data_IF_561005984148
#
_entry.id   IF_561005984148
#
_cell.length_a   1.000
_cell.length_b   1.000
_cell.length_c   1.000
_cell.angle_alpha   90.00
_cell.angle_beta   90.00
_cell.angle_gamma   90.00
#
_symmetry.space_group_name_H-M   'P 1'
#
loop_
_entity.id
_entity.type
_entity.pdbx_description
1 polymer ?
#
# COMPACT_ATOMS: atom_id res chain seq x y z
N UNK A 1 -2.44 2.40 -18.21
CA UNK A 1 -3.56 2.26 -18.25
C UNK A 1 -4.21 1.62 -19.09
N UNK A 2 -4.29 0.41 -19.48
CA UNK A 2 -4.54 -0.70 -20.03
C UNK A 2 -5.21 -1.64 -19.77
N UNK A 3 -5.35 -1.91 -18.85
CA UNK A 3 -6.26 -2.90 -17.34
C UNK A 3 -7.52 -2.04 -16.78
N UNK A 4 -7.16 -1.00 -16.28
CA UNK A 4 -8.24 -0.14 -15.49
C UNK A 4 -8.90 1.08 -16.15
N UNK A 5 -9.97 1.66 -15.87
CA UNK A 5 -10.03 2.77 -16.30
C UNK A 5 -10.56 3.81 -15.38
N UNK A 6 -10.27 3.53 -14.18
CA UNK A 6 -9.97 4.22 -13.17
C UNK A 6 -8.89 3.44 -12.04
N UNK A 7 -8.03 3.97 -11.38
CA UNK A 7 -7.16 3.32 -10.66
C UNK A 7 -7.05 4.30 -9.36
N UNK A 8 -7.22 4.23 -8.04
CA UNK A 8 -6.60 5.07 -7.00
C UNK A 8 -6.26 4.24 -5.98
N UNK A 9 -5.05 4.63 -5.18
CA UNK A 9 -4.36 4.03 -3.77
C UNK A 9 -4.65 5.38 -3.10
N UNK A 10 -4.80 4.32 -1.70
CA UNK A 10 -5.32 5.28 -0.41
C UNK A 10 -4.09 4.48 0.75
N UNK A 11 -3.52 5.39 1.37
CA UNK A 11 -2.73 4.98 2.20
C UNK A 11 -2.95 5.73 3.76
N UNK A 12 -3.12 4.74 4.50
CA UNK A 12 -3.29 5.13 5.75
C UNK A 12 -2.55 4.92 6.93
N UNK A 13 -2.05 5.87 7.78
CA UNK A 13 -0.86 5.32 8.35
C UNK A 13 -1.95 5.77 10.04
N UNK A 14 -1.71 4.66 10.82
CA UNK A 14 -2.28 5.04 12.74
C UNK A 14 -1.05 4.60 13.25
N UNK A 15 -0.69 5.02 14.25
CA UNK A 15 0.19 5.02 15.42
C UNK A 15 -0.80 3.99 16.29
N UNK A 16 0.44 2.91 16.40
CA UNK A 16 -0.26 1.77 17.58
C UNK A 16 -0.23 2.64 19.02
N UNK A 17 -1.25 3.09 19.43
CA UNK A 17 -1.58 3.68 21.05
C UNK A 17 -1.11 2.33 21.85
N UNK A 18 -0.11 2.72 22.89
CA UNK A 18 0.23 1.72 23.68
C UNK A 18 0.87 0.41 23.69
N UNK A 19 2.07 1.02 22.71
CA UNK A 19 2.98 0.01 22.32
C UNK A 19 4.37 0.61 22.90
N UNK A 20 5.49 0.40 23.20
CA UNK A 20 6.99 1.20 23.84
C UNK A 20 7.57 1.02 22.65
N UNK A 21 7.19 0.88 21.72
CA UNK A 21 8.36 0.85 20.37
C UNK A 21 8.06 1.71 19.28
N UNK A 22 6.99 2.64 19.47
CA UNK A 22 6.61 3.73 18.73
C UNK A 22 6.14 3.56 17.58
N UNK A 23 5.59 2.14 17.27
CA UNK A 23 5.25 1.66 15.69
C UNK A 23 3.90 2.22 15.80
N UNK A 24 4.13 2.27 14.10
CA UNK A 24 2.58 2.21 13.30
C UNK A 24 1.75 1.06 12.44
N UNK A 25 0.51 0.99 12.46
CA UNK A 25 -0.08 0.35 11.16
C UNK A 25 0.02 0.81 10.00
N UNK A 26 0.32 0.01 8.81
CA UNK A 26 0.08 1.33 7.23
C UNK A 26 -0.67 -0.02 6.87
N UNK A 27 -2.14 0.52 6.25
CA UNK A 27 -3.28 -0.07 5.63
C UNK A 27 -3.35 0.66 3.78
N UNK A 28 -2.99 -0.15 2.97
CA UNK A 28 -3.51 0.30 1.95
C UNK A 28 -4.76 0.13 0.83
N UNK A 29 -5.13 0.56 0.23
CA UNK A 29 -6.56 0.24 -0.46
C UNK A 29 -6.33 1.01 -1.29
N UNK A 30 -6.57 0.05 -2.58
CA UNK A 30 -6.33 -0.41 -4.23
C UNK A 30 -7.99 -0.18 -4.30
N UNK A 31 -8.70 1.39 -5.29
CA UNK A 31 -9.77 1.40 -5.68
C UNK A 31 -9.41 1.40 -7.07
N UNK A 32 -10.28 0.68 -7.89
CA UNK A 32 -10.09 0.25 -9.19
C UNK A 32 -11.40 0.02 -10.14
N UNK A 33 -11.54 0.67 -11.01
CA UNK A 33 -12.52 -0.06 -12.35
C UNK A 33 -11.88 -0.71 -13.37
N UNK A 34 -12.15 -2.04 -13.74
CA UNK A 34 -11.60 -2.43 -15.07
C UNK A 34 -12.09 -2.02 -16.02
N UNK A 35 -10.95 -2.52 -17.49
CA UNK A 35 -11.41 -1.44 -18.24
C UNK A 35 -12.62 -2.55 -19.11
N UNK A 36 -12.00 -3.81 -19.20
CA UNK A 36 -13.02 -4.81 -19.34
C UNK A 36 -13.08 -6.57 -18.27
N UNK A 37 -13.86 -7.14 -18.57
CA UNK A 37 -13.87 -8.03 -17.42
C UNK A 37 -12.27 -9.30 -17.17
N UNK A 38 -11.80 -9.27 -18.83
CA UNK A 38 -10.52 -9.80 -18.89
C UNK A 38 -9.11 -9.23 -17.66
N UNK A 39 -9.27 -7.66 -18.26
CA UNK A 39 -8.44 -7.01 -16.72
C UNK A 39 -8.38 -7.84 -15.61
N UNK A 40 -6.78 -7.86 -15.00
CA UNK A 40 -6.39 -8.84 -13.93
C UNK A 40 -7.22 -8.48 -12.61
N UNK A 41 -7.03 -8.80 -11.45
CA UNK A 41 -7.15 -7.85 -10.21
C UNK A 41 -6.14 -7.21 -9.52
N UNK A 42 -5.73 -5.77 -9.38
CA UNK A 42 -4.45 -5.31 -8.81
C UNK A 42 -3.58 -5.78 -7.70
N UNK A 43 -3.20 -6.96 -7.57
CA UNK A 43 -3.11 -7.83 -6.38
C UNK A 43 -1.18 -7.67 -6.47
N UNK A 44 -1.20 -8.04 -7.82
CA UNK A 44 0.71 -7.42 -7.65
C UNK A 44 0.98 -6.14 -7.31
N UNK A 45 -0.52 -5.10 -7.67
CA UNK A 45 0.14 -3.39 -7.37
C UNK A 45 0.17 -3.36 -5.71
N UNK A 46 -0.99 -4.39 -4.72
CA UNK A 46 -1.33 -4.01 -3.65
C UNK A 46 0.35 -4.66 -2.96
N UNK A 47 0.39 -6.50 -3.97
CA UNK A 47 1.93 -6.63 -3.04
C UNK A 47 3.23 -5.65 -3.32
N UNK A 48 3.15 -4.87 -4.47
CA UNK A 48 4.34 -3.80 -4.62
C UNK A 48 4.09 -2.88 -4.04
N UNK A 49 3.12 -2.75 -3.31
CA UNK A 49 2.94 -1.33 -2.72
C UNK A 49 3.55 -1.99 -0.79
N UNK A 50 3.07 -3.25 -0.37
CA UNK A 50 4.09 -3.40 0.85
C UNK A 50 5.56 -3.78 1.12
N UNK A 51 5.99 -4.16 -0.58
CA UNK A 51 7.07 -4.41 -0.42
C UNK A 51 8.07 -2.66 -0.36
N UNK A 52 7.44 -1.79 -1.44
CA UNK A 52 7.64 -0.61 -0.81
C UNK A 52 8.02 -0.08 0.15
N UNK A 53 6.72 -0.36 1.14
CA UNK A 53 6.35 -0.09 2.77
C UNK A 53 7.51 -0.05 3.48
N UNK A 54 7.99 -1.53 2.89
CA UNK A 54 8.76 -2.22 4.25
C UNK A 54 9.98 -1.88 3.72
N UNK A 55 10.80 -1.46 2.19
CA UNK A 55 11.83 -0.88 1.81
C UNK A 55 11.89 0.71 2.47
N UNK A 56 11.17 1.44 2.51
CA UNK A 56 10.93 2.67 3.53
C UNK A 56 10.54 2.85 4.87
N UNK A 57 10.54 1.93 5.47
CA UNK A 57 10.31 1.35 6.85
C UNK A 57 11.76 1.11 7.40
N UNK A 58 12.73 0.39 6.31
CA UNK A 58 13.81 0.53 6.80
C UNK A 58 14.73 1.14 6.25
N UNK A 59 14.57 2.03 5.80
CA UNK A 59 15.27 3.32 5.17
C UNK A 59 15.20 3.68 6.15
N UNK A 60 13.69 4.57 7.22
CA UNK A 60 13.57 5.56 8.02
C UNK A 60 14.43 5.51 9.38
N UNK A 61 14.37 3.60 9.68
CA UNK A 61 14.78 3.19 10.57
C UNK A 61 16.41 3.50 10.79
N UNK A 62 17.32 3.64 9.55
CA UNK A 62 18.70 3.99 9.57
C UNK A 62 19.12 5.88 9.40
N UNK A 63 17.22 6.09 9.87
CA UNK A 63 18.03 8.02 10.02
C UNK A 63 17.45 7.82 11.45
N UNK A 64 17.13 7.26 12.24
CA UNK A 64 16.98 7.31 13.56
C UNK A 64 18.59 7.43 14.50
#
# INVERSE_FOLDING_TARGET
MKHYKSLSFSLDVTPKFGTTDGTSSVKWSVEYEKANEDAPDPIGLLTFCEEITTGLNLHLLKQV
#
